data_IF_325120484869
#
_entry.id   IF_325120484869
#
_cell.length_a   1.000
_cell.length_b   1.000
_cell.length_c   1.000
_cell.angle_alpha   90.00
_cell.angle_beta   90.00
_cell.angle_gamma   90.00
#
_symmetry.space_group_name_H-M   'P 1'
#
loop_
_entity.id
_entity.type
_entity.pdbx_description
1 polymer ?
#
# COMPACT_ATOMS: atom_id res chain seq x y z
N UNK A 1 5.29 13.25 -93.15
CA UNK A 1 6.63 13.48 -91.88
C UNK A 1 5.45 14.60 -91.40
N UNK A 2 4.69 14.36 -90.08
CA UNK A 2 3.85 15.12 -89.64
C UNK A 2 3.84 15.23 -88.07
N UNK A 3 4.39 16.03 -87.46
CA UNK A 3 5.28 15.95 -85.99
C UNK A 3 3.56 15.92 -84.81
N UNK A 4 3.40 15.18 -84.10
CA UNK A 4 2.99 15.05 -82.76
C UNK A 4 2.90 15.86 -81.57
N UNK A 5 2.65 17.03 -81.89
CA UNK A 5 2.05 17.69 -80.42
C UNK A 5 1.79 17.14 -79.20
N UNK A 6 2.55 16.87 -77.87
CA UNK A 6 1.47 16.51 -77.20
C UNK A 6 1.70 17.58 -75.76
N UNK A 7 0.32 17.70 -75.66
CA UNK A 7 -0.18 18.56 -74.99
C UNK A 7 -0.71 18.46 -72.88
N UNK A 8 0.61 18.68 -72.07
CA UNK A 8 0.42 18.47 -70.87
C UNK A 8 -0.57 19.22 -69.88
N UNK A 9 -1.11 18.22 -68.96
CA UNK A 9 -1.78 18.60 -68.22
C UNK A 9 -1.19 18.75 -66.46
N UNK A 10 -1.13 20.17 -65.59
CA UNK A 10 -0.54 19.31 -64.54
C UNK A 10 -1.70 19.68 -63.20
N UNK A 11 -1.95 18.51 -63.09
CA UNK A 11 -2.60 18.73 -61.53
C UNK A 11 -1.74 19.17 -60.27
N UNK A 12 -2.57 20.35 -59.53
CA UNK A 12 -1.95 20.89 -58.45
C UNK A 12 -2.83 20.30 -57.63
N UNK A 13 -2.55 19.52 -56.68
CA UNK A 13 -2.69 18.52 -55.14
C UNK A 13 -2.07 19.64 -54.30
N UNK A 14 -3.15 20.32 -53.58
CA UNK A 14 -2.68 21.32 -52.44
C UNK A 14 -2.93 20.46 -51.09
N UNK A 15 -1.88 19.95 -50.45
CA UNK A 15 -2.08 18.94 -48.95
C UNK A 15 -2.00 20.43 -47.93
N UNK A 16 -3.49 19.88 -47.18
CA UNK A 16 -4.18 20.72 -46.21
C UNK A 16 -3.30 19.76 -44.88
N UNK A 17 -2.56 20.28 -44.09
CA UNK A 17 -1.72 19.86 -43.42
C UNK A 17 -2.52 20.04 -42.15
N UNK A 18 -3.22 18.83 -41.85
CA UNK A 18 -3.80 18.60 -39.90
C UNK A 18 -2.59 19.04 -39.42
N UNK A 19 -2.47 20.01 -38.31
CA UNK A 19 -1.54 19.82 -36.94
C UNK A 19 -2.03 19.50 -36.24
N UNK A 20 -2.19 17.73 -35.94
CA UNK A 20 -2.01 17.21 -34.37
C UNK A 20 -1.44 18.14 -33.47
N UNK A 21 -2.64 18.93 -32.55
CA UNK A 21 -1.84 19.21 -31.54
C UNK A 21 -1.01 18.18 -30.17
N UNK A 22 -0.34 18.19 -30.79
CA UNK A 22 0.59 17.37 -29.45
C UNK A 22 0.25 17.74 -28.06
N UNK A 23 -0.61 16.57 -27.00
CA UNK A 23 -0.97 17.16 -26.03
C UNK A 23 -0.12 18.22 -25.15
N UNK A 24 0.10 18.70 -24.46
CA UNK A 24 0.84 19.64 -23.53
C UNK A 24 1.72 18.80 -22.88
N UNK A 25 2.67 18.36 -23.12
CA UNK A 25 3.84 18.06 -22.07
C UNK A 25 3.39 18.41 -20.35
N UNK A 26 3.27 17.61 -19.49
CA UNK A 26 2.97 17.19 -17.93
C UNK A 26 3.90 18.72 -18.01
N UNK A 27 4.09 19.30 -17.32
CA UNK A 27 5.17 19.97 -16.92
C UNK A 27 6.04 19.41 -15.56
N UNK A 28 6.97 18.49 -16.13
CA UNK A 28 7.69 18.27 -14.86
C UNK A 28 8.26 19.31 -14.06
N UNK A 29 7.14 19.48 -12.92
CA UNK A 29 7.76 20.15 -11.67
C UNK A 29 9.39 20.27 -11.43
N UNK A 30 9.69 20.73 -11.59
CA UNK A 30 11.20 20.75 -11.01
C UNK A 30 11.42 19.78 -9.18
N UNK A 31 11.77 19.21 -9.02
CA UNK A 31 12.18 18.59 -7.87
C UNK A 31 13.14 19.22 -6.87
N UNK A 32 11.84 19.25 -5.58
CA UNK A 32 12.21 20.34 -4.80
C UNK A 32 13.33 20.02 -4.40
N UNK A 33 14.19 20.97 -3.63
CA UNK A 33 15.82 21.03 -3.06
C UNK A 33 15.47 19.81 -1.90
N UNK A 34 16.98 19.22 -1.96
CA UNK A 34 17.32 18.72 -0.64
C UNK A 34 16.54 19.24 0.71
N UNK A 35 16.24 18.50 1.37
CA UNK A 35 15.85 18.89 3.26
C UNK A 35 14.85 21.07 3.08
N UNK A 36 14.64 20.76 2.18
CA UNK A 36 13.71 21.99 1.97
C UNK A 36 12.35 21.90 2.53
N UNK A 37 11.73 23.10 2.18
CA UNK A 37 10.48 23.22 2.70
C UNK A 37 9.15 23.42 1.26
N UNK A 38 8.62 22.24 1.10
CA UNK A 38 7.73 22.45 0.06
C UNK A 38 6.62 21.80 -0.24
N UNK A 39 5.43 22.32 -0.99
CA UNK A 39 4.07 21.47 -0.76
C UNK A 39 3.76 20.90 -2.19
N UNK A 40 2.90 20.35 -2.08
CA UNK A 40 2.35 19.67 -3.36
C UNK A 40 3.33 18.82 -3.84
N UNK A 41 4.17 17.76 -3.37
CA UNK A 41 5.43 16.89 -4.46
C UNK A 41 4.54 15.93 -4.70
N UNK A 42 4.41 15.80 -5.68
CA UNK A 42 4.20 14.33 -6.64
C UNK A 42 5.20 13.47 -5.93
N UNK A 43 4.49 12.15 -5.60
CA UNK A 43 5.65 11.07 -4.67
C UNK A 43 4.89 9.89 -6.00
N UNK A 44 3.99 9.40 -6.00
CA UNK A 44 3.59 8.73 -7.18
C UNK A 44 2.43 8.30 -7.97
N UNK A 45 2.37 8.10 -8.99
CA UNK A 45 1.14 8.41 -10.39
C UNK A 45 0.41 6.97 -10.49
N UNK A 46 -0.44 6.67 -9.81
CA UNK A 46 -0.91 5.15 -10.54
C UNK A 46 -1.45 5.26 -12.05
N UNK A 47 -1.58 3.91 -12.24
CA UNK A 47 -1.73 3.92 -14.17
C UNK A 47 -3.11 4.72 -13.87
N UNK A 48 -3.57 5.33 -15.47
CA UNK A 48 -4.33 5.78 -15.41
C UNK A 48 -6.04 5.14 -15.47
N UNK A 49 -5.48 3.66 -15.93
CA UNK A 49 -6.71 3.00 -15.97
C UNK A 49 -6.71 1.91 -14.56
N UNK A 50 -5.92 2.33 -13.57
CA UNK A 50 -6.41 1.91 -12.73
C UNK A 50 -7.91 2.27 -12.13
N UNK A 51 -8.46 0.92 -11.16
CA UNK A 51 -9.58 1.17 -10.21
C UNK A 51 -9.70 2.54 -10.01
N UNK A 52 -11.41 2.77 -9.19
CA UNK A 52 -11.67 4.01 -8.85
C UNK A 52 -10.95 4.52 -7.75
N UNK A 53 -10.17 3.61 -6.83
CA UNK A 53 -9.36 4.34 -6.00
C UNK A 53 -7.95 3.99 -6.31
N UNK A 54 -7.03 3.96 -6.55
CA UNK A 54 -6.02 3.50 -7.33
C UNK A 54 -5.05 3.71 -5.98
N UNK A 55 -4.62 4.41 -5.51
CA UNK A 55 -4.33 4.39 -4.09
C UNK A 55 -4.74 4.75 -3.07
N UNK A 56 -4.74 3.92 -2.27
CA UNK A 56 -4.75 5.05 -0.76
C UNK A 56 -4.44 4.20 0.60
N UNK A 57 -4.68 5.42 1.67
CA UNK A 57 -4.13 4.47 2.87
C UNK A 57 -2.64 5.37 2.91
N UNK A 58 -2.27 5.91 2.75
CA UNK A 58 -0.49 6.07 2.94
C UNK A 58 0.07 6.30 4.67
N UNK A 59 1.17 5.29 4.09
CA UNK A 59 1.83 5.65 5.79
C UNK A 59 3.31 5.58 5.38
N UNK A 60 4.37 6.39 6.23
CA UNK A 60 5.65 6.86 6.26
C UNK A 60 6.40 6.89 7.21
N UNK A 61 7.03 6.25 7.41
CA UNK A 61 8.20 5.88 8.42
C UNK A 61 9.78 6.45 8.28
N UNK A 62 10.34 7.09 9.18
CA UNK A 62 11.50 7.35 9.25
C UNK A 62 12.45 6.57 9.86
N UNK A 63 13.21 5.87 8.85
CA UNK A 63 14.49 5.10 9.60
C UNK A 63 15.79 5.70 10.46
N UNK A 64 16.58 4.73 11.32
CA UNK A 64 18.04 5.32 11.74
C UNK A 64 18.52 5.90 10.84
N UNK A 65 19.03 5.90 9.80
CA UNK A 65 19.63 6.31 8.84
C UNK A 65 19.29 8.01 8.16
N UNK A 66 17.85 8.17 8.85
CA UNK A 66 17.32 9.71 8.77
C UNK A 66 16.59 9.83 7.34
N UNK A 67 16.75 8.86 6.30
CA UNK A 67 15.83 7.86 5.34
C UNK A 67 14.18 7.63 5.51
N UNK A 68 13.62 8.35 4.98
CA UNK A 68 12.28 8.35 4.96
C UNK A 68 11.96 6.98 3.77
N UNK A 69 11.35 5.93 4.54
CA UNK A 69 9.75 5.16 3.50
C UNK A 69 8.52 5.40 3.92
N UNK A 70 8.08 5.11 2.47
CA UNK A 70 6.80 5.36 1.87
C UNK A 70 5.78 4.14 1.87
N UNK A 71 4.90 3.51 1.55
CA UNK A 71 4.05 2.91 1.53
C UNK A 71 2.53 3.06 1.66
N UNK A 72 1.53 2.23 0.44
CA UNK A 72 0.38 2.55 1.08
C UNK A 72 -0.67 1.25 0.17
N UNK A 73 -1.85 1.69 -0.04
CA UNK A 73 -2.95 0.70 -0.79
C UNK A 73 -2.39 0.79 -2.19
N UNK A 74 -2.03 0.23 -2.55
CA UNK A 74 -1.69 0.06 -4.40
C UNK A 74 -2.32 -1.09 -5.01
N UNK A 75 -3.88 -0.42 -5.33
CA UNK A 75 -4.59 -1.30 -6.39
C UNK A 75 -4.58 -1.68 -8.03
N UNK A 76 -3.70 -2.65 -7.92
CA UNK A 76 -3.40 -2.92 -9.19
C UNK A 76 -4.14 -2.85 -10.62
N UNK A 77 -4.01 -2.29 -11.70
CA UNK A 77 -4.90 -2.33 -13.36
C UNK A 77 -4.60 -4.03 -13.44
N UNK A 78 -5.86 -4.80 -13.89
CA UNK A 78 -6.08 -5.75 -14.28
C UNK A 78 -5.73 -7.08 -12.90
N UNK A 79 -6.33 -6.60 -12.16
CA UNK A 79 -5.86 -7.82 -10.61
C UNK A 79 -6.85 -9.03 -10.94
N UNK A 80 -5.87 -10.11 -10.79
CA UNK A 80 -6.29 -11.19 -10.06
C UNK A 80 -5.20 -12.06 -9.81
N UNK A 81 -5.68 -13.80 -9.59
CA UNK A 81 -5.16 -14.32 -8.69
C UNK A 81 -3.59 -14.55 -8.87
N UNK A 82 -2.90 -13.85 -10.22
CA UNK A 82 -1.36 -13.62 -10.69
C UNK A 82 -1.25 -12.48 -10.61
N UNK A 83 -2.11 -11.23 -10.50
CA UNK A 83 -1.81 -10.41 -9.93
C UNK A 83 -2.04 -9.35 -8.90
N UNK A 84 -1.99 -9.55 -8.13
CA UNK A 84 -2.72 -9.22 -6.40
C UNK A 84 -1.68 -7.62 -6.34
N UNK A 85 -2.89 -7.24 -5.05
CA UNK A 85 -1.85 -6.32 -4.16
C UNK A 85 -0.64 -6.53 -3.57
N UNK A 86 0.04 -5.49 -3.92
CA UNK A 86 1.34 -5.55 -2.62
C UNK A 86 1.58 -4.51 -2.04
N UNK A 87 2.22 -3.89 -0.84
CA UNK A 87 2.69 -2.97 -0.45
C UNK A 87 3.69 -2.72 -0.82
N UNK A 88 3.95 -1.50 -2.08
CA UNK A 88 4.58 -0.90 -2.46
C UNK A 88 5.33 -0.10 -1.27
N UNK A 89 7.25 -0.32 -1.42
CA UNK A 89 7.89 0.90 -0.59
C UNK A 89 8.92 1.63 -0.94
N UNK A 90 8.81 3.04 -1.34
CA UNK A 90 9.22 4.06 -1.57
C UNK A 90 10.34 4.55 -0.68
N UNK A 91 11.82 4.84 -0.99
CA UNK A 91 13.14 5.64 -0.36
C UNK A 91 13.05 6.93 -0.33
N UNK A 92 13.00 7.63 0.87
CA UNK A 92 13.44 9.07 -0.07
C UNK A 92 14.80 9.42 1.15
N UNK A 93 16.17 9.74 0.19
CA UNK A 93 16.90 10.21 1.46
C UNK A 93 17.20 11.55 1.28
N UNK A 94 16.68 12.36 0.85
CA UNK A 94 16.65 13.64 0.90
C UNK A 94 15.74 14.66 1.34
N UNK A 95 14.91 14.25 2.40
CA UNK A 95 13.96 14.94 3.11
C UNK A 95 12.81 14.86 2.62
N UNK A 96 12.10 14.06 1.60
CA UNK A 96 11.23 13.66 0.80
C UNK A 96 11.11 14.42 -0.72
N UNK A 97 12.19 15.14 -1.20
CA UNK A 97 12.56 16.20 -2.05
C UNK A 97 12.28 14.76 -3.48
N UNK A 98 12.83 14.03 -3.05
CA UNK A 98 13.08 13.01 -4.17
C UNK A 98 12.34 11.12 -3.82
N UNK A 99 11.89 10.63 -4.21
CA UNK A 99 11.56 9.55 -3.96
C UNK A 99 11.90 8.30 -5.22
N UNK A 100 12.49 7.26 -4.53
CA UNK A 100 12.88 5.89 -5.70
C UNK A 100 12.17 4.67 -4.91
N UNK A 101 11.75 3.50 -5.86
CA UNK A 101 11.29 2.25 -5.61
C UNK A 101 12.67 1.58 -4.63
N UNK A 102 12.17 1.05 -3.99
CA UNK A 102 13.08 0.21 -2.67
C UNK A 102 12.84 -1.38 -3.31
N UNK A 103 11.72 -1.83 -2.21
CA UNK A 103 10.88 -2.64 -2.94
C UNK A 103 9.38 -2.81 -2.52
N UNK A 104 8.99 -4.55 -2.29
CA UNK A 104 7.29 -4.54 -2.31
C UNK A 104 7.39 -5.46 -1.20
N UNK A 105 6.04 -5.65 -0.55
CA UNK A 105 5.93 -6.70 0.41
C UNK A 105 4.31 -7.19 -0.63
N UNK A 106 4.41 -8.61 -0.71
CA UNK A 106 3.64 -9.41 -1.62
C UNK A 106 3.46 -10.34 -0.22
N UNK A 107 1.59 -10.42 -0.33
CA UNK A 107 1.54 -11.72 0.38
C UNK A 107 1.94 -13.13 -0.37
N UNK A 108 2.91 -13.98 0.94
CA UNK A 108 3.44 -15.03 0.35
C UNK A 108 2.98 -16.35 0.80
N UNK A 109 1.47 -16.28 1.82
CA UNK A 109 1.33 -16.79 2.47
C UNK A 109 -0.27 -17.23 1.97
N UNK A 110 -0.95 -16.41 1.98
CA UNK A 110 -2.40 -16.52 2.10
C UNK A 110 -2.62 -16.94 0.12
N UNK A 111 -2.09 -16.05 -0.49
CA UNK A 111 -2.14 -15.90 -1.88
C UNK A 111 -3.60 -14.99 -2.57
N UNK A 112 -3.59 -13.80 -1.25
CA UNK A 112 -5.14 -13.68 -1.44
C UNK A 112 -4.74 -12.03 -1.85
N UNK A 113 -3.47 -11.45 -1.62
CA UNK A 113 -2.58 -10.25 -1.53
C UNK A 113 -2.34 -9.09 -0.31
N UNK A 114 -1.78 -7.91 -0.32
CA UNK A 114 -1.28 -7.64 1.13
C UNK A 114 -1.77 -6.50 0.54
N UNK A 115 -3.33 -6.11 0.85
CA UNK A 115 -4.26 -5.29 0.37
C UNK A 115 -4.94 -4.37 1.08
N UNK A 116 -5.06 -4.49 1.93
CA UNK A 116 -5.34 -2.87 2.75
C UNK A 116 -4.54 -2.25 4.39
N UNK A 117 -4.64 -1.41 4.51
CA UNK A 117 -4.52 -0.63 6.06
C UNK A 117 -2.93 -1.22 6.20
N UNK A 118 -1.77 -0.70 5.45
CA UNK A 118 -0.09 -0.95 5.72
C UNK A 118 -0.28 -0.49 7.11
N UNK A 119 1.13 -0.52 7.68
CA UNK A 119 1.36 0.19 8.67
C UNK A 119 2.78 -0.30 9.03
N UNK A 120 3.87 0.59 9.42
CA UNK A 120 5.33 0.24 9.19
C UNK A 120 5.85 1.28 10.68
N UNK A 121 6.21 0.34 11.13
CA UNK A 121 7.32 0.52 12.49
C UNK A 121 8.72 0.01 12.83
N UNK A 122 9.85 0.42 13.49
CA UNK A 122 11.01 0.03 13.69
C UNK A 122 10.69 -0.69 15.03
N UNK A 123 11.74 -1.66 15.31
CA UNK A 123 11.48 -2.31 17.00
C UNK A 123 12.65 -1.03 17.16
N UNK A 124 12.32 -0.97 18.70
CA UNK A 124 13.29 -0.78 20.00
C UNK A 124 14.05 -1.51 20.62
N UNK A 125 12.95 -2.83 20.80
CA UNK A 125 13.31 -3.91 21.54
C UNK A 125 13.61 -5.43 20.70
N UNK A 126 14.39 -6.24 21.33
CA UNK A 126 14.42 -7.55 20.76
C UNK A 126 13.05 -8.38 20.89
N UNK A 127 12.58 -9.41 20.14
CA UNK A 127 11.37 -9.91 20.08
C UNK A 127 11.79 -11.66 19.14
N UNK A 128 12.12 -12.71 20.38
CA UNK A 128 12.48 -13.41 19.65
C UNK A 128 13.55 -13.36 18.85
N UNK A 129 13.79 -13.96 17.87
CA UNK A 129 15.02 -13.66 16.18
C UNK A 129 14.73 -12.65 16.07
N UNK A 130 14.20 -11.58 16.26
CA UNK A 130 14.08 -9.95 15.61
C UNK A 130 14.42 -9.32 16.38
N UNK A 131 15.74 -8.83 16.17
CA UNK A 131 17.04 -7.64 17.34
C UNK A 131 16.22 -6.28 16.96
N UNK A 132 16.29 -5.28 17.42
CA UNK A 132 15.89 -4.01 17.86
C UNK A 132 16.84 -3.76 16.66
N UNK A 133 15.93 -2.29 15.52
CA UNK A 133 16.53 -2.31 14.41
C UNK A 133 15.44 -2.79 13.32
N UNK A 134 14.63 -4.30 14.00
CA UNK A 134 14.29 -4.82 12.37
C UNK A 134 13.21 -4.04 12.30
N UNK A 135 12.27 -4.03 10.84
CA UNK A 135 11.43 -3.09 10.22
C UNK A 135 10.18 -4.11 10.46
N UNK A 136 9.13 -3.66 10.68
CA UNK A 136 7.96 -4.27 10.37
C UNK A 136 6.84 -3.73 9.27
N UNK A 137 6.16 -4.16 9.10
CA UNK A 137 4.84 -4.09 8.27
C UNK A 137 3.90 -4.64 8.48
N UNK A 138 2.77 -4.16 8.94
CA UNK A 138 1.09 -5.10 9.11
C UNK A 138 0.14 -4.51 7.87
N UNK A 139 -0.30 -5.58 7.75
CA UNK A 139 -1.45 -4.87 6.62
C UNK A 139 -2.34 -5.86 6.52
N UNK A 140 -4.18 -6.03 5.72
CA UNK A 140 -5.00 -6.77 6.11
C UNK A 140 -4.78 -7.93 4.50
N UNK A 141 -4.53 -8.80 4.63
CA UNK A 141 -4.46 -10.11 3.49
C UNK A 141 -5.99 -10.65 3.62
N UNK A 142 -6.72 -10.72 2.60
CA UNK A 142 -7.73 -10.46 2.03
C UNK A 142 -8.58 -11.02 0.39
N UNK A 143 -9.10 -12.12 0.49
CA UNK A 143 -9.43 -11.99 -0.93
C UNK A 143 -9.98 -11.19 -1.61
N UNK A 144 -9.53 -11.29 -3.10
CA UNK A 144 -9.49 -10.65 -4.04
C UNK A 144 -11.38 -10.46 -4.00
N UNK A 145 -12.36 -11.25 -3.78
CA UNK A 145 -13.58 -11.06 -3.62
C UNK A 145 -14.06 -10.44 -2.72
N UNK A 146 -13.32 -10.41 -1.50
CA UNK A 146 -13.67 -10.16 -0.34
C UNK A 146 -14.23 -11.08 0.82
N UNK A 147 -15.19 -12.02 0.14
CA UNK A 147 -15.58 -12.83 0.84
C UNK A 147 -14.40 -13.53 1.08
N UNK A 148 -15.26 -14.21 2.62
CA UNK A 148 -14.25 -14.90 3.64
C UNK A 148 -13.48 -14.50 4.13
N UNK A 149 -11.80 -15.54 4.68
CA UNK A 149 -11.17 -14.62 5.75
C UNK A 149 -10.24 -13.41 5.55
N UNK A 150 -10.03 -13.04 6.55
CA UNK A 150 -9.58 -11.47 6.74
C UNK A 150 -8.30 -12.30 7.51
N UNK A 151 -7.22 -11.94 7.22
CA UNK A 151 -5.95 -11.88 7.87
C UNK A 151 -5.07 -10.92 8.43
N UNK A 152 -5.20 -10.37 9.62
CA UNK A 152 -3.61 -9.24 10.06
C UNK A 152 -2.28 -10.09 10.08
N UNK A 153 -1.81 -9.44 8.59
CA UNK A 153 -0.51 -10.34 8.53
C UNK A 153 0.81 -9.24 8.91
N UNK A 154 1.67 -9.88 9.39
CA UNK A 154 3.10 -9.38 9.79
C UNK A 154 4.41 -9.70 9.05
N UNK A 155 4.82 -8.82 8.31
CA UNK A 155 6.18 -9.19 8.00
C UNK A 155 7.45 -8.28 8.22
N UNK A 156 8.08 -9.02 8.26
CA UNK A 156 9.83 -8.27 9.02
C UNK A 156 10.85 -8.27 7.59
N UNK A 157 11.61 -7.18 7.80
CA UNK A 157 12.73 -6.64 7.14
C UNK A 157 13.99 -6.60 8.27
N UNK A 158 15.18 -6.86 7.76
CA UNK A 158 16.59 -7.15 9.02
C UNK A 158 17.55 -5.80 7.65
N UNK A 159 16.80 -5.43 6.79
CA UNK A 159 17.93 -4.67 5.85
C UNK A 159 17.86 -3.50 5.24
N UNK A 160 16.92 -2.53 6.08
CA UNK A 160 16.20 -1.67 5.98
C UNK A 160 14.91 -1.57 4.79
N UNK A 161 14.68 -2.34 5.05
CA UNK A 161 13.07 -2.39 3.97
C UNK A 161 13.84 -2.74 2.51
N UNK A 162 14.89 -4.12 2.53
CA UNK A 162 15.50 -4.25 1.03
C UNK A 162 14.44 -5.43 0.46
N UNK A 163 14.59 -6.38 1.02
CA UNK A 163 13.75 -7.72 1.70
C UNK A 163 12.99 -7.62 2.83
N UNK A 164 11.67 -8.47 2.46
CA UNK A 164 10.43 -9.18 3.63
C UNK A 164 10.49 -10.15 3.73
N UNK A 165 10.27 -10.96 4.94
CA UNK A 165 10.33 -12.21 5.43
C UNK A 165 9.34 -12.31 5.90
N UNK A 166 8.27 -13.41 5.67
CA UNK A 166 6.82 -13.24 6.62
C UNK A 166 7.22 -13.69 8.39
N UNK A 167 6.45 -12.79 9.13
CA UNK A 167 7.00 -13.30 10.41
C UNK A 167 5.88 -13.88 11.01
N UNK A 168 4.05 -13.72 10.75
CA UNK A 168 3.28 -14.37 11.49
C UNK A 168 2.07 -14.21 11.18
N UNK A 169 0.73 -14.63 11.56
CA UNK A 169 -0.70 -13.77 11.06
C UNK A 169 -0.63 -13.42 12.60
N UNK A 170 -1.28 -12.14 12.98
CA UNK A 170 -1.56 -11.58 13.92
C UNK A 170 -3.04 -11.75 14.63
N UNK A 171 -3.69 -11.82 13.59
CA UNK A 171 -5.35 -12.15 13.62
C UNK A 171 -6.00 -12.30 12.74
N UNK A 172 -7.10 -13.37 13.14
CA UNK A 172 -7.98 -13.99 12.21
C UNK A 172 -9.28 -13.24 12.29
N UNK A 173 -10.13 -12.84 11.26
CA UNK A 173 -11.42 -12.92 11.09
C UNK A 173 -12.33 -13.68 9.79
N UNK A 174 -13.39 -14.84 10.15
CA UNK A 174 -13.84 -15.28 9.20
C UNK A 174 -14.28 -14.27 7.91
N UNK A 175 -14.25 -13.00 8.31
CA UNK A 175 -15.22 -11.58 7.36
C UNK A 175 -16.33 -12.17 6.70
N UNK A 176 -17.00 -11.60 6.09
CA UNK A 176 -16.28 -11.08 4.79
C UNK A 176 -15.41 -9.96 5.13
N UNK A 177 -14.60 -8.77 4.28
CA UNK A 177 -14.11 -8.28 4.25
C UNK A 177 -15.30 -7.10 3.70
N UNK A 178 -16.38 -6.47 4.79
CA UNK A 178 -16.93 -5.32 5.02
C UNK A 178 -16.99 -4.68 6.33
N UNK A 179 -17.75 -3.62 5.56
CA UNK A 179 -18.16 -2.68 6.80
C UNK A 179 -20.02 -3.07 7.50
N UNK A 180 -20.35 -4.48 7.07
CA UNK A 180 -21.91 -4.75 7.46
C UNK A 180 -21.47 -5.10 8.82
N UNK A 181 -22.64 -4.64 9.76
CA UNK A 181 -22.74 -4.91 11.07
C UNK A 181 -23.03 -6.42 11.00
N UNK A 182 -22.43 -7.50 11.61
CA UNK A 182 -22.03 -8.77 11.63
C UNK A 182 -21.35 -9.49 11.26
N UNK A 183 -20.78 -9.15 10.24
CA UNK A 183 -19.27 -9.46 9.48
C UNK A 183 -18.17 -9.64 10.62
N UNK A 184 -17.17 -10.40 10.02
CA UNK A 184 -16.13 -11.38 11.19
C UNK A 184 -15.24 -10.42 10.97
N UNK A 185 -15.31 -9.19 10.41
CA UNK A 185 -13.77 -8.54 9.88
C UNK A 185 -12.79 -7.40 10.79
N UNK A 186 -11.55 -7.60 10.11
CA UNK A 186 -10.33 -6.97 11.09
C UNK A 186 -9.62 -6.25 10.06
N UNK A 187 -9.49 -4.69 10.81
CA UNK A 187 -9.09 -3.78 10.11
C UNK A 187 -7.70 -3.02 10.73
N UNK A 188 -7.30 -1.73 10.53
CA UNK A 188 -6.12 -0.48 10.81
C UNK A 188 -4.99 -1.90 11.87
N UNK A 189 -4.24 -2.46 11.49
CA UNK A 189 -3.19 -2.36 12.41
C UNK A 189 -2.69 -1.11 13.04
N UNK A 190 -2.11 -0.87 14.28
CA UNK A 190 -1.37 -0.31 15.22
C UNK A 190 -0.29 -0.68 15.51
N UNK A 191 0.84 -0.42 15.68
CA UNK A 191 1.78 -1.00 16.89
C UNK A 191 2.29 0.23 17.54
N UNK A 192 2.40 -0.20 18.97
CA UNK A 192 3.15 0.07 20.09
C UNK A 192 3.69 -1.07 20.56
N UNK A 193 5.23 -0.35 20.92
CA UNK A 193 5.87 -1.32 21.95
C UNK A 193 5.49 -0.27 23.28
N UNK A 194 5.61 -1.51 24.31
CA UNK A 194 5.17 -0.70 25.69
C UNK A 194 5.67 -1.89 26.78
N UNK A 195 6.72 -1.57 27.70
CA UNK A 195 7.06 -2.81 28.41
C UNK A 195 7.66 -4.13 28.28
N UNK A 196 8.36 -4.33 26.99
CA UNK A 196 8.87 -5.10 26.72
C UNK A 196 7.83 -6.27 25.58
N UNK A 197 6.87 -5.97 25.54
CA UNK A 197 5.54 -6.03 25.05
C UNK A 197 5.35 -5.53 23.33
N UNK A 198 5.28 -6.04 22.24
CA UNK A 198 4.35 -5.33 20.74
C UNK A 198 3.58 -5.26 21.26
N UNK A 199 2.29 -4.50 21.08
CA UNK A 199 1.08 -4.45 21.08
C UNK A 199 0.64 -4.26 19.65
N UNK A 200 -0.57 -4.88 18.84
CA UNK A 200 -1.20 -4.25 17.85
C UNK A 200 -2.58 -4.19 17.90
N UNK A 201 -2.81 -2.87 17.74
CA UNK A 201 -4.40 -2.29 18.00
C UNK A 201 -4.65 -2.63 16.57
N UNK A 202 -5.98 -2.79 16.57
CA UNK A 202 -6.62 -2.97 15.20
C UNK A 202 -8.30 -2.94 15.32
N UNK A 203 -9.16 -2.28 14.38
CA UNK A 203 -10.76 -2.32 14.66
C UNK A 203 -11.37 -3.69 14.42
N UNK A 204 -12.34 -4.20 15.03
CA UNK A 204 -12.32 -5.59 15.42
C UNK A 204 -14.00 -5.62 15.18
N UNK A 205 -14.25 -6.29 14.21
CA UNK A 205 -15.85 -6.86 14.12
C UNK A 205 -16.30 -8.65 14.84
N UNK A 206 -15.84 -9.36 14.98
CA UNK A 206 -15.29 -10.60 15.20
C UNK A 206 -16.90 -10.91 16.32
N UNK A 207 -16.96 -9.65 16.99
CA UNK A 207 -18.21 -10.08 18.34
C UNK A 207 -19.19 -9.23 17.92
N UNK A 208 -20.15 -10.52 17.65
CA UNK A 208 -21.33 -9.98 17.11
C UNK A 208 -22.28 -9.20 18.42
N UNK A 209 -21.84 -8.75 19.72
CA UNK A 209 -22.47 -7.84 20.26
C UNK A 209 -22.28 -6.15 20.18
N UNK A 210 -21.27 -6.35 19.16
CA UNK A 210 -20.58 -4.82 18.44
C UNK A 210 -20.76 -4.92 16.99
N UNK A 211 -21.26 -3.32 16.56
CA UNK A 211 -21.12 -3.48 15.53
C UNK A 211 -19.67 -3.83 14.71
N UNK A 212 -18.82 -2.62 15.41
CA UNK A 212 -16.99 -2.55 15.57
C UNK A 212 -16.69 -2.06 16.92
N UNK A 213 -15.50 -2.47 17.50
CA UNK A 213 -14.28 -2.44 18.36
C UNK A 213 -12.80 -1.63 18.02
N UNK A 214 -12.78 -1.27 19.10
CA UNK A 214 -10.99 -1.66 18.84
C UNK A 214 -10.88 -2.48 19.86
N UNK A 215 -9.73 -3.42 19.57
CA UNK A 215 -9.07 -4.57 20.07
C UNK A 215 -7.75 -4.53 19.78
N UNK A 216 -6.76 -5.30 20.92
CA UNK A 216 -5.45 -5.36 20.73
C UNK A 216 -5.23 -6.92 21.01
N UNK A 217 -4.01 -7.18 20.32
CA UNK A 217 -3.05 -8.28 20.45
C UNK A 217 -1.75 -7.60 20.73
N UNK A 218 -0.82 -9.00 21.79
CA UNK A 218 0.28 -8.03 21.93
C UNK A 218 0.91 -9.50 21.93
N UNK A 219 2.13 -9.16 21.52
CA UNK A 219 3.10 -10.34 21.79
C UNK A 219 4.61 -10.37 22.13
N UNK A 220 5.85 -10.83 22.41
CA UNK A 220 6.95 -11.08 22.90
C UNK A 220 7.79 -11.56 22.06
N UNK A 221 7.64 -12.37 21.06
CA UNK A 221 8.73 -13.18 19.98
C UNK A 221 8.06 -12.87 18.38
N UNK A 222 7.11 -11.98 17.75
CA UNK A 222 6.35 -11.68 16.71
C UNK A 222 5.80 -13.01 16.02
N UNK A 223 5.57 -14.16 16.75
CA UNK A 223 5.76 -15.77 16.04
C UNK A 223 4.14 -15.77 17.13
N UNK A 224 3.57 -15.49 17.93
CA UNK A 224 2.86 -15.50 19.23
C UNK A 224 2.23 -14.60 19.25
N UNK A 225 0.89 -14.88 19.07
CA UNK A 225 0.26 -13.12 20.27
C UNK A 225 -0.88 -13.99 21.58
N UNK A 226 -1.20 -13.07 22.07
CA UNK A 226 -2.04 -13.53 22.63
C UNK A 226 -3.58 -13.55 22.51
N UNK A 227 -4.48 -13.51 23.02
CA UNK A 227 -5.96 -13.56 22.96
C UNK A 227 -5.83 -12.04 22.61
N UNK A 228 -7.22 -11.38 21.67
CA UNK A 228 -7.48 -10.17 21.58
C UNK A 228 -8.46 -9.86 22.56
N UNK A 229 -7.92 -8.11 22.63
CA UNK A 229 -8.66 -8.23 23.99
C UNK A 229 -9.19 -6.87 23.76
N UNK A 230 -10.46 -6.34 24.06
CA UNK A 230 -10.84 -5.01 23.69
C UNK A 230 -10.17 -3.71 24.40
N UNK A 231 -10.25 -2.59 23.68
CA UNK A 231 -9.57 -1.60 24.14
C UNK A 231 -10.99 -0.28 24.43
N UNK A 232 -11.50 -0.48 23.83
CA UNK A 232 -12.46 0.42 23.24
C UNK A 232 -14.04 -0.20 22.56
N UNK A 233 -15.35 -0.57 23.60
CA UNK A 233 -16.67 -0.90 22.92
C UNK A 233 -17.62 -0.54 23.59
N UNK A 234 -18.60 -0.06 22.77
CA UNK A 234 -19.63 0.24 23.01
C UNK A 234 -20.85 -0.67 23.39
N UNK A 235 -21.21 0.08 24.25
CA UNK A 235 -22.66 -1.63 25.11
C UNK A 235 -23.74 -1.47 24.15
N UNK A 236 -24.47 -0.66 22.90
CA UNK A 236 -24.71 -0.42 22.09
C UNK A 236 -24.25 -1.18 20.83
N UNK A 237 -25.23 -2.17 20.39
CA UNK A 237 -24.83 -3.19 19.37
C UNK A 237 -24.64 -2.13 17.78
N UNK A 238 -25.57 -1.39 17.74
CA UNK A 238 -25.38 -0.43 16.32
C UNK A 238 -24.77 1.09 16.66
N UNK A 239 -23.75 1.17 17.53
CA UNK A 239 -23.15 2.38 17.88
C UNK A 239 -21.96 2.67 16.65
#
# INVERSE_FOLDING_TARGET
MLTKILCSWALFCTFIGLSSAVPSAVQSRAAPAAFSTFTRNPVYYPLQNAPLWRVAYARALQLSDKSLILTWEDYPYGESATNLDAFKILRSTDGGATWANLSQVADTQNGWGMRFQPHMYTLTGTYGSFPAGTLLIAGVSTPLSLEGGVYIDVYASQDSGKTWTFASHIAYGKGPETVTTGDAAIWEPFFLEYNGKLYVYFSDQRDSAHSQKLSLSYTSDLKKWSASSDVVAYSDVNA
#
